data_IF_412215953999
#
_entry.id   IF_412215953999
#
_cell.length_a   1.000
_cell.length_b   1.000
_cell.length_c   1.000
_cell.angle_alpha   90.00
_cell.angle_beta   90.00
_cell.angle_gamma   90.00
#
_symmetry.space_group_name_H-M   'P 1'
#
loop_
_entity.id
_entity.type
_entity.pdbx_description
1 polymer ?
#
# COMPACT_ATOMS: atom_id res chain seq x y z
N UNK A 1 -7.74 5.59 -15.16
CA UNK A 1 -7.25 6.21 -13.82
C UNK A 1 -6.19 5.94 -13.30
N UNK A 2 -5.48 6.53 -12.03
CA UNK A 2 -4.31 5.92 -11.25
C UNK A 2 -5.11 4.56 -10.73
N UNK A 3 -5.28 3.87 -11.61
CA UNK A 3 -5.69 2.93 -10.68
C UNK A 3 -4.68 1.90 -9.31
N UNK A 4 -3.34 2.13 -10.22
CA UNK A 4 -2.54 1.27 -9.20
C UNK A 4 -2.44 1.32 -7.51
N UNK A 5 -2.60 3.42 -7.28
CA UNK A 5 -2.72 2.64 -5.72
C UNK A 5 -3.82 1.96 -5.03
N UNK A 6 -4.82 2.43 -6.02
CA UNK A 6 -6.17 1.88 -5.18
C UNK A 6 -5.68 0.08 -5.49
N UNK A 7 -5.13 -0.85 -6.46
CA UNK A 7 -4.95 -1.84 -6.62
C UNK A 7 -4.18 -2.43 -5.51
N UNK A 8 -2.58 -1.80 -5.62
CA UNK A 8 -1.95 -1.83 -4.18
C UNK A 8 -2.69 -2.23 -3.29
N UNK A 9 -3.52 -0.94 -2.62
CA UNK A 9 -4.13 -1.25 -1.24
C UNK A 9 -5.16 -2.72 -1.23
N UNK A 10 -5.65 -3.11 -2.07
CA UNK A 10 -6.92 -4.34 -2.68
C UNK A 10 -5.53 -5.37 -2.54
N UNK A 11 -4.56 -5.81 -3.11
CA UNK A 11 -3.63 -6.84 -2.97
C UNK A 11 -3.22 -6.88 -1.62
N UNK A 12 -2.48 -5.25 -0.99
CA UNK A 12 -2.06 -5.70 0.31
C UNK A 12 -2.69 -6.36 1.32
N UNK A 13 -4.19 -6.02 1.43
CA UNK A 13 -5.07 -6.47 2.50
C UNK A 13 -6.13 -8.00 1.97
N UNK A 14 -5.92 -8.16 0.94
CA UNK A 14 -6.40 -9.73 0.49
C UNK A 14 -5.42 -10.57 0.09
N UNK A 15 -3.83 -9.81 -0.50
CA UNK A 15 -3.20 -11.14 -0.23
C UNK A 15 -2.12 -11.17 0.37
N UNK A 16 -0.93 -9.91 0.57
CA UNK A 16 -0.37 -9.83 1.11
C UNK A 16 -0.52 -10.36 2.94
N UNK A 17 -1.15 -9.24 3.57
CA UNK A 17 -1.75 -10.02 4.75
C UNK A 17 -2.04 -11.32 5.21
N UNK A 18 -2.75 -11.56 4.39
CA UNK A 18 -3.61 -13.56 4.82
C UNK A 18 -1.76 -14.09 4.03
N UNK A 19 -0.79 -14.04 3.68
CA UNK A 19 0.09 -14.65 3.24
C UNK A 19 1.54 -14.42 4.05
N UNK A 20 1.19 -13.71 5.01
CA UNK A 20 2.26 -13.10 5.65
C UNK A 20 1.92 -13.88 7.24
N UNK A 21 3.31 -13.53 7.89
CA UNK A 21 3.35 -13.35 9.36
C UNK A 21 3.12 -12.29 10.14
N UNK A 22 2.35 -11.25 9.74
CA UNK A 22 2.53 -9.69 9.91
C UNK A 22 0.41 -9.49 9.80
N UNK A 23 0.53 -8.61 11.00
CA UNK A 23 -1.04 -7.93 10.83
C UNK A 23 -0.81 -6.30 10.79
N UNK A 24 -2.24 -6.43 10.56
CA UNK A 24 -2.35 -4.49 10.40
C UNK A 24 -2.41 -3.78 11.56
N UNK A 25 -1.25 -3.39 11.81
CA UNK A 25 -0.94 -2.72 12.92
C UNK A 25 -2.34 -0.97 13.27
N UNK A 26 -2.80 -0.81 14.33
CA UNK A 26 -4.33 0.22 14.93
C UNK A 26 -3.05 1.83 14.81
N UNK A 27 -2.63 2.09 13.81
CA UNK A 27 -1.25 2.89 13.71
C UNK A 27 -1.91 3.67 12.19
N UNK A 28 -1.62 4.88 12.08
CA UNK A 28 -1.38 5.67 10.40
C UNK A 28 -1.16 5.01 9.78
N UNK A 29 -1.65 5.10 8.47
CA UNK A 29 -1.29 4.74 6.81
C UNK A 29 -0.81 5.62 6.48
N UNK A 30 0.03 5.88 5.27
CA UNK A 30 0.42 6.88 4.61
C UNK A 30 0.31 6.36 2.71
N UNK A 31 -0.21 7.33 1.85
CA UNK A 31 0.09 6.98 0.78
C UNK A 31 0.88 8.29 0.18
N UNK A 32 2.21 7.93 -0.38
CA UNK A 32 3.72 9.29 -0.70
C UNK A 32 3.16 9.46 -2.18
N UNK A 33 3.07 10.24 -2.53
CA UNK A 33 2.76 11.29 -4.14
C UNK A 33 4.23 12.04 -4.13
N UNK A 34 4.69 11.66 -5.16
CA UNK A 34 5.81 12.22 -5.53
C UNK A 34 5.66 13.44 -6.60
N UNK A 35 6.55 14.31 -6.49
CA UNK A 35 6.35 15.02 -7.72
C UNK A 35 6.37 14.68 -8.98
N UNK A 36 5.57 15.44 -9.84
CA UNK A 36 5.50 14.80 -11.36
C UNK A 36 4.14 15.25 -11.80
N UNK A 37 3.70 13.84 -12.90
CA UNK A 37 2.19 13.72 -13.15
C UNK A 37 2.24 12.69 -13.18
N UNK A 38 0.70 12.49 -12.14
CA UNK A 38 0.48 11.38 -11.31
C UNK A 38 -0.41 10.36 -12.62
N UNK A 39 -0.82 10.78 -13.35
CA UNK A 39 -1.47 9.94 -14.57
C UNK A 39 -0.25 9.15 -14.99
N UNK A 40 0.92 9.66 -15.43
CA UNK A 40 1.66 9.05 -15.88
C UNK A 40 2.06 7.27 -15.82
N UNK A 41 2.55 6.35 -16.57
CA UNK A 41 2.52 5.27 -16.50
C UNK A 41 3.46 4.87 -15.70
N UNK A 42 4.94 5.67 -15.62
CA UNK A 42 5.74 5.67 -14.93
C UNK A 42 6.05 6.49 -13.52
N UNK A 43 5.00 6.93 -12.95
CA UNK A 43 4.63 7.70 -11.84
C UNK A 43 4.78 6.81 -11.13
N UNK A 44 5.87 6.89 -10.07
CA UNK A 44 5.74 6.10 -8.78
C UNK A 44 4.77 6.81 -7.61
N UNK A 45 4.49 5.84 -6.58
CA UNK A 45 4.11 6.28 -5.18
C UNK A 45 4.35 5.07 -4.66
N UNK A 46 3.79 5.61 -2.96
CA UNK A 46 4.36 4.20 -2.07
C UNK A 46 2.91 4.16 -1.10
N UNK A 47 2.47 2.98 -0.89
CA UNK A 47 2.14 3.15 0.44
C UNK A 47 2.55 2.62 1.35
N UNK A 48 2.61 3.36 2.72
CA UNK A 48 3.23 2.77 3.72
C UNK A 48 2.01 2.45 4.89
N UNK A 49 2.19 1.47 5.83
CA UNK A 49 1.10 0.91 6.48
C UNK A 49 1.82 0.05 7.82
N UNK A 50 1.28 0.43 8.66
CA UNK A 50 2.35 -0.28 9.83
C UNK A 50 1.67 -1.43 10.14
N UNK A 51 3.10 -2.33 10.40
CA UNK A 51 2.75 -3.90 10.85
C UNK A 51 3.46 -4.32 11.94
N UNK A 52 2.63 -5.09 12.65
CA UNK A 52 2.76 -6.47 14.01
C UNK A 52 2.93 -7.84 13.60
N UNK A 53 4.03 -8.44 14.54
CA UNK A 53 4.38 -9.70 14.24
C UNK A 53 2.98 -10.87 14.42
N UNK A 54 2.29 -11.16 13.80
CA UNK A 54 1.29 -12.63 13.90
C UNK A 54 2.07 -13.47 15.01
N UNK A 55 1.87 -13.13 16.67
CA UNK A 55 2.21 -14.32 17.45
C UNK A 55 1.58 -15.65 17.38
#
# INVERSE_FOLDING_TARGET
MPDAIQNVWKRIFSEWFPSTGYEHADAPELEVYYPGDPASADYRSEVWIPVIDKK
#
